data_IF_076845095333
#
_entry.id   IF_076845095333
#
_cell.length_a   1.000
_cell.length_b   1.000
_cell.length_c   1.000
_cell.angle_alpha   90.00
_cell.angle_beta   90.00
_cell.angle_gamma   90.00
#
_symmetry.space_group_name_H-M   'P 1'
#
loop_
_entity.id
_entity.type
_entity.pdbx_description
1 polymer ?
#
# COMPACT_ATOMS: atom_id res chain seq x y z
N UNK A 1 -12.03 4.25 -6.03
CA UNK A 1 -11.06 5.12 -5.35
C UNK A 1 -9.67 6.03 -6.38
N UNK A 2 -9.05 5.39 -7.11
CA UNK A 2 -8.18 5.55 -7.91
C UNK A 2 -8.26 6.62 -8.99
N UNK A 3 -10.12 6.75 -9.22
CA UNK A 3 -10.17 7.73 -10.59
C UNK A 3 -10.62 8.87 -10.23
N UNK A 4 -11.12 8.91 -8.28
CA UNK A 4 -11.20 10.10 -7.94
C UNK A 4 -10.09 10.89 -7.35
N UNK A 5 -9.37 10.13 -7.25
CA UNK A 5 -8.34 10.44 -6.69
C UNK A 5 -7.55 11.22 -7.46
N UNK A 6 -7.31 10.95 -8.67
CA UNK A 6 -6.80 11.89 -10.07
C UNK A 6 -8.00 12.54 -10.33
N UNK A 7 -9.22 12.67 -9.93
CA UNK A 7 -9.88 13.69 -10.60
C UNK A 7 -9.79 14.96 -9.74
N UNK A 8 -9.22 14.85 -8.22
CA UNK A 8 -9.42 15.90 -7.66
C UNK A 8 -7.86 16.52 -7.54
N UNK A 9 -6.93 15.82 -7.99
CA UNK A 9 -6.19 16.52 -8.13
C UNK A 9 -5.52 17.46 -9.75
N UNK A 10 -4.72 18.49 -9.33
CA UNK A 10 -4.25 19.34 -10.67
C UNK A 10 -3.91 19.07 -11.51
N UNK A 11 -3.77 19.31 -13.03
CA UNK A 11 -3.08 18.94 -13.48
C UNK A 11 -1.22 19.21 -13.65
N UNK A 12 -0.63 17.40 -13.83
CA UNK A 12 0.48 18.03 -13.44
C UNK A 12 0.43 17.46 -11.55
N UNK A 13 -0.29 17.30 -10.84
CA UNK A 13 0.23 17.43 -9.74
C UNK A 13 0.34 15.73 -9.30
N UNK A 14 1.06 15.37 -8.76
CA UNK A 14 1.57 14.16 -8.10
C UNK A 14 0.69 13.53 -6.75
N UNK A 15 0.94 12.40 -6.91
CA UNK A 15 0.40 11.10 -5.93
C UNK A 15 1.23 10.31 -5.75
N UNK A 16 0.97 10.35 -4.07
CA UNK A 16 2.20 9.21 -3.60
C UNK A 16 1.35 8.74 -2.64
N UNK A 17 1.05 7.36 -2.70
CA UNK A 17 0.14 6.30 -1.79
C UNK A 17 1.65 5.24 -1.02
N UNK A 18 1.62 5.32 0.50
CA UNK A 18 2.22 4.56 1.45
C UNK A 18 1.12 3.38 1.85
N UNK A 19 1.50 1.99 1.35
CA UNK A 19 0.80 1.17 1.96
C UNK A 19 1.53 -0.02 2.26
N UNK A 20 0.99 -0.84 3.14
CA UNK A 20 1.79 -2.06 3.45
C UNK A 20 1.66 -3.19 2.50
N UNK A 21 3.01 -4.02 2.56
CA UNK A 21 3.12 -5.00 1.66
C UNK A 21 3.99 -6.27 2.47
N UNK A 22 3.11 -7.87 1.39
CA UNK A 22 3.95 -8.94 1.99
C UNK A 22 5.70 -8.32 1.61
N UNK A 23 6.98 -8.58 2.51
CA UNK A 23 8.60 -8.83 1.77
C UNK A 23 8.67 -9.92 0.71
N UNK A 24 9.47 -9.91 0.01
CA UNK A 24 9.52 -10.97 -1.61
C UNK A 24 10.45 -11.69 -0.76
N UNK A 25 11.71 -11.25 0.14
CA UNK A 25 12.76 -11.95 0.72
C UNK A 25 12.56 -12.90 1.60
N UNK A 26 12.54 -14.48 1.22
CA UNK A 26 11.89 -15.70 1.65
C UNK A 26 11.97 -15.39 3.42
N UNK A 27 13.34 -15.18 3.91
CA UNK A 27 13.46 -15.11 5.43
C UNK A 27 12.71 -13.87 5.89
N UNK A 28 12.99 -12.60 5.08
CA UNK A 28 12.21 -11.64 5.67
C UNK A 28 10.72 -11.42 5.66
N UNK A 29 10.05 -12.33 4.79
CA UNK A 29 8.61 -12.49 4.64
C UNK A 29 8.38 -13.96 5.92
N UNK A 30 8.67 -14.28 6.40
CA UNK A 30 8.65 -15.63 7.17
C UNK A 30 8.68 -15.26 8.62
N UNK A 31 9.74 -14.15 8.98
CA UNK A 31 9.57 -13.22 10.35
C UNK A 31 8.91 -12.24 9.99
N UNK A 32 8.16 -11.97 9.45
CA UNK A 32 7.81 -10.48 9.37
C UNK A 32 5.99 -11.17 9.43
N UNK A 33 5.52 -12.22 8.95
CA UNK A 33 4.83 -13.24 8.72
C UNK A 33 4.63 -13.48 10.32
N UNK A 34 5.50 -14.25 10.71
CA UNK A 34 5.36 -14.84 12.27
C UNK A 34 5.14 -13.24 13.05
N UNK A 35 5.78 -12.29 13.01
CA UNK A 35 5.70 -11.04 13.74
C UNK A 35 4.52 -10.30 13.53
N UNK A 36 3.57 -10.26 12.65
CA UNK A 36 2.19 -10.56 12.22
C UNK A 36 1.10 -10.59 13.28
N UNK A 37 1.42 -11.88 12.84
CA UNK A 37 0.22 -12.95 13.45
C UNK A 37 0.40 -13.48 14.49
N UNK A 38 1.59 -13.26 15.53
CA UNK A 38 2.09 -14.12 16.47
C UNK A 38 2.11 -12.63 17.99
N UNK A 39 3.08 -12.05 17.37
CA UNK A 39 3.42 -10.61 18.28
C UNK A 39 2.85 -9.58 18.56
N UNK A 40 2.18 -9.07 17.12
CA UNK A 40 1.01 -7.97 17.10
C UNK A 40 -0.43 -7.69 17.94
N UNK A 41 -0.77 -9.29 17.85
CA UNK A 41 -2.21 -9.22 18.40
C UNK A 41 -1.72 -9.33 19.64
N UNK A 42 -0.59 -9.93 20.11
CA UNK A 42 -0.33 -9.48 21.75
C UNK A 42 0.08 -8.13 22.88
N UNK A 43 0.89 -7.43 21.37
CA UNK A 43 0.83 -5.88 21.57
C UNK A 43 -0.41 -5.62 22.08
N UNK A 44 -1.22 -5.55 20.82
CA UNK A 44 -2.43 -5.12 20.69
C UNK A 44 -3.22 -5.40 21.94
N UNK A 45 -3.44 -6.64 22.48
CA UNK A 45 -4.60 -6.98 23.66
C UNK A 45 -3.88 -5.99 24.63
N UNK A 46 -2.49 -6.42 25.05
CA UNK A 46 -1.61 -5.59 25.92
C UNK A 46 -2.17 -3.76 26.13
N UNK A 47 -2.39 -3.53 25.28
CA UNK A 47 -2.86 -1.99 24.55
C UNK A 47 -3.83 -0.92 25.00
N UNK A 48 -4.73 -2.20 23.92
CA UNK A 48 -6.29 -1.70 23.95
C UNK A 48 -7.18 -2.33 24.59
N UNK A 49 -6.75 -3.15 25.74
CA UNK A 49 -7.70 -3.84 26.27
C UNK A 49 -8.96 -4.64 25.60
N UNK A 50 -8.88 -4.25 23.94
CA UNK A 50 -9.75 -5.29 23.06
C UNK A 50 -9.45 -5.66 22.32
N UNK A 51 -9.38 -6.84 21.45
CA UNK A 51 -8.75 -8.16 21.20
C UNK A 51 -9.22 -7.63 19.30
N UNK A 52 -10.03 -7.00 19.01
CA UNK A 52 -10.64 -6.97 17.84
C UNK A 52 -10.04 -6.08 17.04
N UNK A 53 -9.54 -4.86 17.20
CA UNK A 53 -9.06 -3.71 16.32
C UNK A 53 -7.10 -3.91 15.95
N UNK A 54 -6.69 -5.06 16.05
CA UNK A 54 -5.40 -5.51 15.96
C UNK A 54 -5.62 -7.04 15.02
N UNK A 55 -6.79 -7.40 14.82
CA UNK A 55 -6.40 -8.55 13.64
C UNK A 55 -6.77 -8.17 12.54
N UNK A 56 -7.90 -7.12 12.17
CA UNK A 56 -7.18 -6.45 11.17
C UNK A 56 -6.38 -5.86 10.42
N UNK A 57 -5.63 -5.79 11.09
CA UNK A 57 -4.57 -4.89 10.59
C UNK A 57 -3.45 -6.23 9.45
N UNK A 58 -2.91 -7.51 10.10
CA UNK A 58 -2.89 -8.54 9.05
C UNK A 58 -3.88 -9.39 8.32
N UNK A 59 -5.12 -9.30 8.34
CA UNK A 59 -6.12 -9.16 7.08
C UNK A 59 -6.55 -8.34 5.96
N UNK A 60 -6.13 -6.92 6.55
CA UNK A 60 -5.96 -5.95 5.78
C UNK A 60 -4.77 -6.05 4.58
N UNK A 61 -3.62 -6.43 5.31
CA UNK A 61 -2.18 -6.57 4.60
C UNK A 61 -2.34 -8.05 3.77
N UNK A 62 -2.39 -8.66 3.79
CA UNK A 62 -2.91 -9.95 3.40
C UNK A 62 -4.07 -9.63 2.16
N UNK A 63 -4.90 -8.89 2.32
CA UNK A 63 -6.42 -8.35 1.39
C UNK A 63 -6.32 -7.32 0.66
N UNK A 64 -4.82 -6.79 0.84
CA UNK A 64 -4.50 -5.58 -0.23
C UNK A 64 -4.05 -6.42 -1.27
N UNK A 65 -4.41 -5.73 -2.58
CA UNK A 65 -3.93 -6.05 -4.33
C UNK A 65 -1.93 -6.32 -4.10
N UNK A 66 -2.13 -6.95 -4.66
CA UNK A 66 -0.07 -6.98 -5.06
C UNK A 66 0.21 -5.80 -6.21
N UNK A 67 1.70 -5.49 -5.26
CA UNK A 67 1.98 -4.34 -5.94
C UNK A 67 2.13 -4.26 -7.23
N UNK A 68 1.85 -5.07 -8.37
CA UNK A 68 1.86 -5.08 -9.61
C UNK A 68 0.93 -4.41 -10.26
N UNK A 69 -0.25 -5.31 -9.84
CA UNK A 69 -1.71 -5.11 -10.01
C UNK A 69 -2.10 -3.34 -9.93
N UNK A 70 -1.66 -3.37 -8.51
CA UNK A 70 -2.04 -1.77 -8.06
C UNK A 70 -1.69 -0.78 -8.76
N UNK A 71 -0.37 -1.07 -9.63
CA UNK A 71 0.04 -0.40 -10.72
C UNK A 71 -0.58 -0.43 -11.60
N UNK A 72 -1.02 -1.29 -12.42
CA UNK A 72 -1.99 -1.66 -13.30
C UNK A 72 -3.19 -0.97 -13.39
N UNK A 73 -3.78 -0.69 -11.73
CA UNK A 73 -4.97 0.13 -11.59
C UNK A 73 -4.91 1.60 -11.29
N UNK A 74 -3.44 2.17 -10.76
CA UNK A 74 -3.82 3.37 -11.34
C UNK A 74 -2.94 3.73 -12.88
N UNK A 75 -2.46 2.90 -13.49
CA UNK A 75 -2.66 3.48 -14.52
C UNK A 75 -3.76 3.06 -15.63
N UNK A 76 -4.60 2.22 -15.37
CA UNK A 76 -5.84 2.58 -15.73
C UNK A 76 -6.79 3.46 -15.22
N UNK A 77 -6.80 4.48 -14.22
CA UNK A 77 -7.36 5.15 -13.68
C UNK A 77 -6.65 6.36 -13.72
N UNK A 78 -6.01 6.88 -15.09
CA UNK A 78 -5.19 7.75 -16.10
C UNK A 78 -4.19 8.47 -15.47
N UNK A 79 -3.78 7.57 -14.73
CA UNK A 79 -2.19 8.42 -14.20
C UNK A 79 -1.07 7.95 -14.98
N UNK A 80 0.10 8.39 -15.03
CA UNK A 80 1.28 8.76 -15.81
C UNK A 80 2.39 8.38 -14.95
N UNK A 81 3.67 8.04 -14.94
CA UNK A 81 4.45 7.94 -14.73
C UNK A 81 4.58 7.00 -13.54
N UNK A 82 3.61 5.75 -13.18
CA UNK A 82 3.36 5.06 -11.75
C UNK A 82 4.74 4.47 -12.12
N UNK A 83 5.02 4.28 -10.25
CA UNK A 83 5.78 3.42 -10.28
C UNK A 83 5.73 3.34 -8.89
N UNK A 84 6.50 1.79 -8.49
CA UNK A 84 6.17 1.45 -7.08
C UNK A 84 7.29 1.39 -6.44
N UNK A 85 7.93 1.68 -5.19
CA UNK A 85 9.27 1.24 -4.62
C UNK A 85 8.99 0.62 -3.27
N UNK A 86 9.62 -0.21 -3.10
CA UNK A 86 10.06 -1.15 -1.79
C UNK A 86 10.35 -0.36 -1.31
N UNK A 87 10.06 -0.64 0.22
CA UNK A 87 10.87 0.49 1.35
C UNK A 87 10.65 -1.16 3.13
N UNK A 88 11.75 -0.76 3.08
CA UNK A 88 12.24 -1.53 4.80
C UNK A 88 11.91 -3.01 4.14
N UNK A 89 12.52 -3.95 3.41
CA UNK A 89 12.62 -4.56 2.78
C UNK A 89 11.53 -5.44 1.91
N UNK A 90 10.57 -4.79 2.04
CA UNK A 90 9.54 -4.93 1.13
C UNK A 90 7.55 -4.80 1.80
N UNK A 91 8.45 -4.97 2.95
CA UNK A 91 6.79 -4.32 4.26
C UNK A 91 6.03 -3.23 4.35
N UNK A 92 6.54 -2.39 3.06
CA UNK A 92 6.01 -0.86 2.61
C UNK A 92 6.21 -0.90 1.38
N UNK A 93 5.15 -0.61 0.14
CA UNK A 93 5.79 -0.31 -1.01
C UNK A 93 4.78 1.55 -1.22
N UNK A 94 6.53 2.43 -1.60
CA UNK A 94 5.44 4.04 -1.67
C UNK A 94 5.32 3.91 -3.59
N UNK A 95 3.88 4.01 -3.68
CA UNK A 95 3.25 4.30 -5.41
C UNK A 95 3.31 5.63 -5.50
N UNK A 96 3.95 6.42 -6.47
CA UNK A 96 3.69 7.31 -6.98
C UNK A 96 3.28 7.09 -8.47
N UNK A 97 2.69 8.60 -8.89
CA UNK A 97 2.20 8.67 -10.14
C UNK A 97 1.68 10.29 -10.66
N UNK A 98 1.56 10.77 -11.90
CA UNK A 98 0.72 11.83 -11.99
C UNK A 98 0.41 12.12 -12.90
N UNK A 99 -0.29 13.09 -12.77
CA UNK A 99 -1.92 13.54 -13.61
C UNK A 99 -1.00 14.31 -14.69
N UNK A 100 -1.89 13.33 -15.61
CA UNK A 100 -1.26 14.41 -17.18
C UNK A 100 -1.79 15.37 -17.22
N UNK A 101 -0.98 16.70 -17.60
CA UNK A 101 -1.22 17.92 -18.11
C UNK A 101 -1.95 17.88 -19.33
N UNK A 102 -3.25 17.83 -19.19
CA UNK A 102 -4.40 17.70 -20.83
C UNK A 102 -3.53 18.45 -21.59
N UNK A 103 -3.64 18.44 -22.91
CA UNK A 103 -2.90 18.86 -23.62
C UNK A 103 -3.65 20.41 -23.99
N UNK A 104 -3.22 21.45 -23.81
CA UNK A 104 -3.49 22.63 -24.08
C UNK A 104 -3.48 23.18 -25.31
N UNK A 105 -5.18 22.62 -25.91
CA UNK A 105 -5.11 22.63 -26.91
C UNK A 105 -5.85 24.02 -27.23
#
# INVERSE_FOLDING_TARGET
ACAEMRRVLAPGGRLAILEFAMPTTPVVSGAYRWYVQRVLPLVGRAVSRHDAAYGYLPASIDAFTAPDEFVKILRHAGFADVRAVRLTFGSVVLYTATKGRGAVG
#
